data_IF_868651003343
#
_entry.id   IF_868651003343
#
_cell.length_a   1.000
_cell.length_b   1.000
_cell.length_c   1.000
_cell.angle_alpha   90.00
_cell.angle_beta   90.00
_cell.angle_gamma   90.00
#
_symmetry.space_group_name_H-M   'P 1'
#
loop_
_entity.id
_entity.type
_entity.pdbx_description
1 polymer ?
#
# COMPACT_ATOMS: atom_id res chain seq x y z
N UNK A 1 -33.88 5.55 5.75
CA UNK A 1 -34.60 4.83 4.56
C UNK A 1 -33.46 3.57 3.94
N UNK A 2 -34.08 2.58 3.42
CA UNK A 2 -33.33 1.88 2.76
C UNK A 2 -32.64 1.77 1.44
N UNK A 3 -31.54 1.88 0.97
CA UNK A 3 -30.83 2.09 -0.34
C UNK A 3 -31.75 1.40 -1.66
N UNK A 4 -32.27 2.78 -2.47
CA UNK A 4 -33.23 2.22 -3.75
C UNK A 4 -32.37 1.08 -4.47
N UNK A 5 -33.36 -0.02 -4.81
CA UNK A 5 -32.79 -0.93 -5.95
C UNK A 5 -31.98 -0.17 -7.37
N UNK A 6 -30.99 -1.22 -7.79
CA UNK A 6 -29.89 -0.97 -8.46
C UNK A 6 -30.94 -0.57 -9.96
N UNK A 7 -32.33 -0.45 -10.18
CA UNK A 7 -33.57 -0.32 -11.08
C UNK A 7 -34.12 1.02 -10.70
N UNK A 8 -33.57 1.33 -9.90
CA UNK A 8 -34.75 2.81 -9.34
C UNK A 8 -34.00 4.23 -10.20
N UNK A 9 -35.36 4.68 -9.90
CA UNK A 9 -35.48 6.01 -11.24
C UNK A 9 -34.09 7.18 -10.51
N UNK A 10 -33.50 7.81 -11.70
CA UNK A 10 -32.21 8.96 -10.99
C UNK A 10 -32.97 9.91 -10.05
N UNK A 11 -33.86 10.00 -9.99
CA UNK A 11 -34.41 10.82 -9.04
C UNK A 11 -34.78 10.81 -7.66
N UNK A 12 -34.97 9.15 -7.46
CA UNK A 12 -34.83 8.50 -6.09
C UNK A 12 -33.76 7.99 -5.43
N UNK A 13 -32.64 7.92 -6.19
CA UNK A 13 -31.41 7.64 -6.00
C UNK A 13 -30.71 9.27 -5.49
N UNK A 14 -31.08 10.51 -6.77
CA UNK A 14 -30.67 11.85 -5.79
C UNK A 14 -30.75 12.30 -4.71
N UNK A 15 -32.47 11.80 -4.04
CA UNK A 15 -33.27 12.44 -2.89
C UNK A 15 -32.26 11.54 -2.38
N UNK A 16 -31.83 10.41 -2.17
CA UNK A 16 -31.23 9.54 -0.70
C UNK A 16 -29.75 9.85 -0.56
N UNK A 17 -29.03 10.57 -1.87
CA UNK A 17 -27.71 10.78 -1.82
C UNK A 17 -27.76 12.23 -0.95
N UNK A 18 -28.88 12.87 -0.91
CA UNK A 18 -28.80 14.40 0.01
C UNK A 18 -29.49 14.33 1.58
N UNK A 19 -29.68 13.31 1.49
CA UNK A 19 -29.97 13.03 3.17
C UNK A 19 -29.08 13.35 4.46
N UNK A 20 -29.02 14.33 4.78
CA UNK A 20 -28.04 14.82 6.13
C UNK A 20 -28.37 14.25 7.26
N UNK A 21 -29.52 14.21 7.45
CA UNK A 21 -30.28 14.24 8.79
C UNK A 21 -31.15 12.95 9.07
N UNK A 22 -31.44 12.38 10.03
CA UNK A 22 -32.98 11.78 10.23
C UNK A 22 -33.75 12.64 10.88
N UNK A 23 -34.88 12.87 10.57
CA UNK A 23 -36.10 13.59 11.09
C UNK A 23 -35.98 13.12 12.70
N UNK A 24 -36.10 13.83 13.70
CA UNK A 24 -36.54 13.11 15.05
C UNK A 24 -37.32 12.39 15.52
N UNK A 25 -36.71 10.98 15.36
CA UNK A 25 -37.35 9.31 15.61
C UNK A 25 -36.86 9.25 17.05
N UNK A 26 -37.86 9.31 17.54
CA UNK A 26 -38.24 8.73 19.13
C UNK A 26 -37.82 7.01 18.97
N UNK A 27 -36.88 7.08 19.35
CA UNK A 27 -35.73 5.56 19.40
C UNK A 27 -36.62 5.14 21.04
N UNK A 28 -36.89 3.55 20.35
CA UNK A 28 -37.68 3.12 21.98
C UNK A 28 -36.12 2.33 22.62
N UNK A 29 -36.02 2.40 24.15
CA UNK A 29 -34.77 1.27 24.18
C UNK A 29 -34.98 -0.24 23.58
N UNK A 30 -33.73 -0.64 23.62
CA UNK A 30 -33.56 -1.71 22.46
C UNK A 30 -33.93 -2.41 21.02
N UNK A 31 -34.62 -0.73 20.61
CA UNK A 31 -34.71 -1.08 19.18
C UNK A 31 -33.67 -1.31 18.68
N UNK A 32 -32.60 -1.49 17.57
CA UNK A 32 -31.91 -1.29 16.83
C UNK A 32 -32.24 -0.78 15.56
N UNK A 33 -31.75 0.54 15.28
CA UNK A 33 -31.60 1.22 14.33
C UNK A 33 -30.45 0.62 13.18
N UNK A 34 -31.25 0.72 11.96
CA UNK A 34 -30.58 0.64 11.18
C UNK A 34 -30.13 1.53 9.76
N UNK A 35 -29.03 1.86 9.88
CA UNK A 35 -28.86 3.28 8.90
C UNK A 35 -27.65 2.81 7.78
N UNK A 36 -27.60 3.24 6.68
CA UNK A 36 -27.48 2.78 5.23
C UNK A 36 -26.76 4.09 5.26
N UNK A 37 -25.79 3.98 4.16
CA UNK A 37 -24.14 5.04 4.00
C UNK A 37 -24.15 4.67 2.63
N UNK A 38 -24.67 5.61 1.45
CA UNK A 38 -24.47 5.27 -0.01
C UNK A 38 -23.17 6.81 0.04
N UNK A 39 -21.94 5.91 -1.29
CA UNK A 39 -21.23 7.05 -1.39
C UNK A 39 -20.48 6.87 -2.65
N UNK A 40 -20.86 7.62 -3.52
CA UNK A 40 -20.51 7.77 -4.66
C UNK A 40 -18.26 8.16 -4.71
N UNK A 41 -17.35 7.63 -4.62
CA UNK A 41 -16.46 7.92 -4.48
C UNK A 41 -15.47 8.43 -5.98
N UNK A 42 -15.19 10.01 -5.50
CA UNK A 42 -14.63 10.39 -6.53
C UNK A 42 -13.57 10.21 -7.19
N UNK A 43 -12.53 9.56 -6.03
CA UNK A 43 -11.29 8.68 -6.56
C UNK A 43 -11.61 7.01 -5.88
N UNK A 44 -10.31 6.41 -6.38
CA UNK A 44 -10.46 4.97 -6.20
C UNK A 44 -9.42 4.77 -5.17
N UNK A 45 -10.13 3.92 -4.11
CA UNK A 45 -8.80 3.43 -3.10
C UNK A 45 -9.71 3.70 -1.58
N UNK A 46 -9.17 4.09 -0.19
CA UNK A 46 -9.57 3.99 0.45
C UNK A 46 -9.97 5.07 1.21
N UNK A 47 -11.64 4.92 1.32
CA UNK A 47 -12.25 6.29 2.13
C UNK A 47 -12.71 5.99 3.21
N UNK A 48 -12.07 6.91 4.14
CA UNK A 48 -12.67 6.88 5.60
C UNK A 48 -13.72 7.57 5.97
N UNK A 49 -14.92 7.64 6.46
CA UNK A 49 -16.26 8.25 6.43
C UNK A 49 -16.16 8.03 8.34
N UNK A 50 -16.06 9.42 8.97
CA UNK A 50 -16.81 9.41 10.11
C UNK A 50 -17.87 9.73 10.47
N UNK A 51 -19.04 9.00 10.71
CA UNK A 51 -20.43 9.31 11.09
C UNK A 51 -20.38 10.09 12.26
N UNK A 52 -21.08 10.88 13.19
CA UNK A 52 -20.86 11.33 14.41
C UNK A 52 -23.48 11.34 14.11
N UNK A 53 -22.98 10.68 15.16
CA UNK A 53 -24.65 10.93 15.81
C UNK A 53 -24.58 11.53 16.86
N UNK A 54 -25.34 12.83 16.76
CA UNK A 54 -25.72 13.58 18.27
C UNK A 54 -26.93 13.33 19.33
N UNK A 55 -27.15 12.86 20.34
CA UNK A 55 -28.00 11.84 20.87
C UNK A 55 -28.51 12.65 22.12
N UNK A 56 -28.92 13.53 22.12
CA UNK A 56 -29.23 14.86 23.22
C UNK A 56 -27.70 15.53 23.52
N UNK A 57 -27.66 15.05 24.71
CA UNK A 57 -25.63 15.35 25.12
C UNK A 57 -24.76 14.38 24.80
N UNK A 58 -24.94 13.24 24.51
CA UNK A 58 -24.11 12.07 23.78
C UNK A 58 -23.83 12.49 21.95
N UNK A 59 -22.39 12.10 21.98
CA UNK A 59 -21.85 12.04 20.68
C UNK A 59 -21.46 10.03 20.56
N UNK A 60 -22.31 9.86 19.68
CA UNK A 60 -21.89 8.21 19.14
C UNK A 60 -20.94 8.62 17.53
N UNK A 61 -19.56 8.09 17.82
CA UNK A 61 -18.85 8.34 16.32
C UNK A 61 -18.55 6.82 15.67
N UNK A 62 -18.87 6.67 14.64
CA UNK A 62 -18.88 5.29 14.10
C UNK A 62 -18.12 5.93 12.62
N UNK A 63 -17.31 5.30 12.74
CA UNK A 63 -15.58 4.82 11.80
C UNK A 63 -16.15 3.97 10.53
N UNK A 64 -16.82 4.67 9.44
CA UNK A 64 -17.20 3.59 8.11
C UNK A 64 -15.29 3.39 7.02
N UNK A 65 -15.08 2.30 7.06
CA UNK A 65 -14.15 2.46 5.63
C UNK A 65 -15.07 1.97 4.22
N UNK A 66 -14.69 2.34 3.38
CA UNK A 66 -15.11 2.41 1.84
C UNK A 66 -14.30 1.73 0.71
N UNK A 67 -14.19 1.20 0.63
CA UNK A 67 -13.25 0.63 -0.43
C UNK A 67 -14.02 0.91 -2.07
N UNK A 68 -13.43 2.18 -2.81
CA UNK A 68 -13.90 2.34 -4.01
C UNK A 68 -12.59 1.17 -4.90
N UNK A 69 -13.57 0.41 -5.63
CA UNK A 69 -12.49 0.05 -6.68
C UNK A 69 -12.83 0.88 -7.84
N UNK A 70 -12.15 0.83 -8.85
CA UNK A 70 -12.18 0.97 -10.71
C UNK A 70 -13.13 -0.48 -11.12
N UNK A 71 -13.53 -0.31 -11.59
CA UNK A 71 -13.77 -1.30 -12.86
C UNK A 71 -12.74 -0.71 -14.37
N UNK A 72 -11.96 -0.85 -13.91
CA UNK A 72 -11.19 -0.50 -15.45
C UNK A 72 -11.12 -2.38 -16.24
N UNK A 73 -12.19 -1.52 -16.86
CA UNK A 73 -12.40 -2.70 -18.49
C UNK A 73 -12.79 -1.05 -19.28
N UNK A 74 -11.67 -0.11 -19.47
CA UNK A 74 -11.78 0.35 -20.56
C UNK A 74 -11.11 -0.22 -21.54
N UNK A 75 -11.97 -0.01 -22.53
CA UNK A 75 -11.06 -0.47 -23.92
C UNK A 75 -10.93 0.58 -24.65
N UNK A 76 -9.44 1.35 -24.50
CA UNK A 76 -8.65 1.93 -24.86
C UNK A 76 -8.63 1.47 -26.48
N UNK A 77 -9.26 2.89 -27.01
CA UNK A 77 -8.82 2.06 -29.05
C UNK A 77 -7.54 3.36 -29.03
N UNK A 78 -6.36 2.46 -29.34
CA UNK A 78 -5.15 3.03 -29.75
C UNK A 78 -5.42 3.09 -31.15
N UNK A 79 -5.69 4.49 -31.21
CA UNK A 79 -5.43 5.13 -33.26
C UNK A 79 -4.10 4.91 -33.76
N UNK A 80 -2.79 4.66 -32.54
CA UNK A 80 -1.38 4.53 -32.52
C UNK A 80 -1.19 3.17 -32.99
N UNK A 81 -0.39 3.18 -33.82
CA UNK A 81 -0.01 1.23 -34.26
C UNK A 81 1.26 1.26 -33.18
N UNK A 82 1.38 -0.16 -32.50
CA UNK A 82 2.16 -0.53 -31.98
C UNK A 82 4.38 -0.71 -32.75
N UNK A 83 4.90 0.07 -31.86
CA UNK A 83 6.09 -0.17 -32.59
C UNK A 83 7.02 -1.17 -31.79
N UNK A 84 7.83 -2.06 -32.38
CA UNK A 84 8.69 -2.53 -31.86
C UNK A 84 10.18 -1.66 -31.50
N UNK A 85 10.13 -1.59 -29.90
CA UNK A 85 11.30 -0.99 -29.33
C UNK A 85 12.77 -1.68 -29.82
N UNK A 86 13.32 -0.91 -30.57
CA UNK A 86 14.89 -1.56 -30.81
C UNK A 86 15.51 -1.39 -29.59
N UNK A 87 15.89 -2.12 -28.66
CA UNK A 87 16.96 -2.50 -27.67
C UNK A 87 18.05 -2.65 -28.37
N UNK A 88 19.13 -1.87 -28.00
CA UNK A 88 20.74 -1.97 -28.29
C UNK A 88 20.58 -2.65 -26.52
N UNK A 89 21.64 -3.71 -26.71
CA UNK A 89 22.09 -4.66 -25.84
C UNK A 89 21.14 -5.84 -25.19
N UNK A 90 21.93 -7.44 -25.69
CA UNK A 90 21.47 -8.29 -25.35
C UNK A 90 20.20 -9.44 -25.08
N UNK A 91 20.16 -9.77 -26.68
CA UNK A 91 19.44 -11.43 -26.73
C UNK A 91 18.26 -11.30 -26.33
N UNK A 92 17.62 -11.85 -27.38
CA UNK A 92 16.21 -12.26 -27.94
C UNK A 92 14.69 -12.18 -26.74
N UNK A 93 14.61 -10.39 -26.59
CA UNK A 93 13.02 -10.19 -26.21
C UNK A 93 12.80 -9.22 -27.27
N UNK A 94 11.89 -9.85 -27.97
CA UNK A 94 10.91 -8.48 -28.62
C UNK A 94 9.85 -7.79 -27.83
N UNK A 95 10.18 -6.76 -27.66
CA UNK A 95 9.37 -5.79 -26.53
C UNK A 95 8.16 -5.12 -27.66
N UNK A 96 7.18 -4.65 -27.22
CA UNK A 96 6.92 -3.71 -27.94
C UNK A 96 6.09 -2.57 -27.32
N UNK A 97 6.26 -1.74 -27.48
CA UNK A 97 5.74 -0.28 -27.16
C UNK A 97 4.34 0.49 -27.58
N UNK A 98 3.12 0.99 -26.31
CA UNK A 98 1.98 1.22 -26.37
C UNK A 98 2.47 3.04 -25.79
N UNK A 99 1.72 3.90 -26.58
CA UNK A 99 1.36 5.16 -26.06
C UNK A 99 0.16 5.00 -25.41
N UNK A 100 0.05 5.18 -24.48
CA UNK A 100 -1.31 5.74 -23.23
C UNK A 100 -1.39 7.34 -23.03
N UNK A 101 -2.36 7.58 -23.75
CA UNK A 101 -2.82 8.96 -23.34
C UNK A 101 -3.35 9.14 -21.55
N UNK A 102 -2.75 10.41 -20.76
CA UNK A 102 -2.87 10.09 -19.20
C UNK A 102 -2.53 9.05 -18.48
N UNK A 103 -1.87 8.69 -19.14
CA UNK A 103 -0.48 7.65 -18.20
C UNK A 103 0.52 8.82 -17.23
N UNK A 104 0.68 9.52 -17.57
CA UNK A 104 2.03 10.65 -17.06
C UNK A 104 1.04 10.90 -15.78
N UNK A 105 -0.39 11.21 -16.04
CA UNK A 105 -1.62 11.44 -14.70
C UNK A 105 -1.50 10.53 -13.89
N UNK A 106 -1.07 9.78 -14.53
CA UNK A 106 -1.55 8.14 -13.34
C UNK A 106 -2.80 7.41 -13.73
N UNK A 107 -3.23 7.95 -14.70
CA UNK A 107 -4.66 7.72 -15.64
C UNK A 107 -4.56 6.82 -16.86
N UNK A 108 -4.42 6.12 -17.07
CA UNK A 108 -4.73 4.75 -16.07
C UNK A 108 -3.89 4.33 -15.15
N UNK A 109 -3.80 4.06 -14.05
CA UNK A 109 -2.77 3.46 -12.66
C UNK A 109 -2.11 2.08 -13.59
N UNK A 110 -1.15 1.83 -14.56
CA UNK A 110 -0.61 0.50 -14.83
C UNK A 110 0.91 0.82 -13.90
N UNK A 111 1.48 -0.82 -13.60
CA UNK A 111 2.56 -0.71 -13.58
C UNK A 111 3.25 -1.44 -13.76
N UNK A 112 4.88 -2.42 -13.45
CA UNK A 112 5.09 -3.31 -13.80
C UNK A 112 4.41 -4.55 -13.44
N UNK A 113 4.63 -5.76 -14.57
CA UNK A 113 4.30 -6.96 -13.98
C UNK A 113 2.16 -6.91 -14.25
N UNK A 114 1.54 -5.89 -14.49
CA UNK A 114 0.15 -6.02 -15.23
C UNK A 114 -0.37 -6.34 -16.52
N UNK A 115 -1.57 -6.64 -16.11
CA UNK A 115 -1.64 -7.39 -17.66
C UNK A 115 -2.28 -6.76 -18.58
N UNK A 116 -1.89 -6.66 -19.75
CA UNK A 116 -2.87 -6.15 -20.91
C UNK A 116 -3.53 -7.26 -21.93
N UNK A 117 -4.20 -7.21 -22.49
CA UNK A 117 -5.01 -7.89 -23.41
C UNK A 117 -5.34 -7.01 -24.63
N UNK A 118 -4.87 -7.62 -25.51
CA UNK A 118 -5.09 -6.62 -26.80
C UNK A 118 -5.58 -7.65 -27.96
N UNK A 119 -6.16 -7.66 -29.29
CA UNK A 119 -6.97 -8.20 -29.80
C UNK A 119 -6.95 -7.17 -31.49
N UNK A 120 -6.69 -7.66 -32.51
CA UNK A 120 -6.52 -7.19 -33.55
C UNK A 120 -7.54 -6.64 -33.90
N UNK A 121 -7.94 -5.06 -33.95
CA UNK A 121 -9.25 -4.17 -34.95
C UNK A 121 -9.57 -4.38 -35.97
N UNK A 122 -8.92 -5.52 -36.31
CA UNK A 122 -9.57 -5.74 -38.48
C UNK A 122 -10.24 -6.48 -38.21
N UNK A 123 -11.43 -6.63 -38.65
CA UNK A 123 -12.15 -7.62 -38.92
C UNK A 123 -12.65 -7.97 -40.05
N UNK A 124 -11.72 -9.13 -40.35
CA UNK A 124 -11.71 -9.90 -41.46
C UNK A 124 -12.08 -11.24 -41.03
N UNK A 125 -13.03 -11.87 -41.95
CA UNK A 125 -13.29 -13.16 -41.61
C UNK A 125 -12.81 -14.30 -41.40
N UNK A 126 -11.65 -14.55 -41.31
CA UNK A 126 -10.46 -14.80 -41.35
C UNK A 126 -10.19 -15.10 -39.89
N UNK A 127 -10.39 -13.76 -39.45
CA UNK A 127 -9.63 -13.57 -37.88
C UNK A 127 -10.20 -14.01 -37.03
N UNK A 128 -9.48 -15.15 -36.56
CA UNK A 128 -9.73 -15.80 -35.24
C UNK A 128 -9.85 -14.66 -33.88
N UNK A 129 -11.07 -14.57 -33.38
CA UNK A 129 -11.20 -13.37 -32.56
C UNK A 129 -10.59 -13.39 -31.52
N UNK A 130 -8.95 -13.44 -31.78
CA UNK A 130 -8.38 -14.08 -30.37
C UNK A 130 -7.67 -12.65 -29.51
N UNK A 131 -7.87 -12.77 -28.09
CA UNK A 131 -7.22 -11.95 -27.08
C UNK A 131 -5.66 -12.55 -26.71
N UNK A 132 -4.74 -11.44 -26.80
CA UNK A 132 -3.59 -12.12 -26.67
C UNK A 132 -3.51 -11.57 -25.57
N UNK A 133 -2.89 -11.56 -24.46
CA UNK A 133 -2.66 -11.65 -22.90
C UNK A 133 -0.60 -10.98 -23.31
N UNK A 134 -0.68 -10.13 -22.81
CA UNK A 134 0.83 -9.78 -22.58
C UNK A 134 1.00 -8.74 -21.48
N UNK A 135 2.41 -8.55 -20.90
CA UNK A 135 2.31 -7.71 -18.97
C UNK A 135 3.41 -7.06 -19.72
N UNK A 136 3.54 -5.83 -18.75
CA UNK A 136 3.76 -4.48 -18.60
C UNK A 136 4.81 -4.90 -18.30
N UNK A 137 6.45 -4.95 -18.66
CA UNK A 137 7.78 -4.44 -18.62
C UNK A 137 8.22 -3.62 -18.18
N UNK A 138 7.71 -2.18 -19.02
CA UNK A 138 8.43 -1.08 -18.28
C UNK A 138 6.96 0.14 -18.80
N UNK A 139 6.90 1.03 -17.64
CA UNK A 139 6.18 2.01 -17.61
C UNK A 139 6.89 3.32 -17.79
N UNK A 140 6.89 3.99 -18.80
CA UNK A 140 7.51 5.88 -18.59
C UNK A 140 6.38 6.77 -18.77
N UNK A 141 6.59 7.91 -19.12
CA UNK A 141 5.83 9.02 -18.98
C UNK A 141 4.66 9.18 -19.61
N UNK A 142 4.22 8.78 -21.17
CA UNK A 142 3.36 8.28 -21.84
C UNK A 142 3.42 6.81 -22.41
N UNK A 143 4.13 6.25 -22.57
CA UNK A 143 4.88 5.08 -22.87
C UNK A 143 4.87 3.75 -22.56
N UNK A 144 4.29 2.37 -22.54
CA UNK A 144 4.45 1.51 -21.71
C UNK A 144 5.32 0.78 -22.58
N UNK A 145 5.94 -0.42 -22.37
CA UNK A 145 6.65 -1.55 -23.07
C UNK A 145 5.70 -2.86 -22.52
N UNK A 146 5.73 -3.14 -23.24
CA UNK A 146 4.73 -4.99 -23.31
C UNK A 146 5.64 -5.99 -23.67
N UNK A 147 5.35 -7.43 -23.23
CA UNK A 147 5.94 -8.33 -23.96
C UNK A 147 4.35 -9.33 -23.54
N UNK A 148 4.47 -9.91 -24.77
CA UNK A 148 3.69 -10.87 -25.42
C UNK A 148 4.59 -12.37 -25.75
N UNK A 149 3.30 -13.28 -25.80
CA UNK A 149 3.63 -14.83 -26.72
C UNK A 149 4.19 -14.22 -27.98
N UNK A 150 5.33 -15.37 -28.22
CA UNK A 150 6.05 -15.25 -29.61
C UNK A 150 4.69 -15.40 -30.72
N UNK A 151 3.59 -15.75 -30.13
CA UNK A 151 2.47 -16.05 -31.70
C UNK A 151 2.06 -14.80 -31.85
N UNK A 152 1.82 -13.55 -31.07
CA UNK A 152 1.37 -11.86 -31.52
C UNK A 152 2.45 -11.46 -32.28
N UNK A 153 3.44 -11.78 -31.85
CA UNK A 153 5.23 -11.18 -32.01
C UNK A 153 5.27 -11.53 -33.73
N UNK A 154 4.99 -12.94 -34.09
CA UNK A 154 5.16 -13.50 -35.55
C UNK A 154 3.69 -12.67 -36.44
N UNK A 155 2.64 -12.28 -35.69
CA UNK A 155 1.76 -11.78 -36.45
C UNK A 155 1.78 -10.16 -36.44
N UNK A 156 2.77 -9.59 -35.67
CA UNK A 156 2.51 -8.41 -35.87
C UNK A 156 3.17 -7.62 -36.82
N UNK A 157 2.71 -6.71 -37.16
CA UNK A 157 3.15 -5.52 -38.06
C UNK A 157 2.91 -4.27 -37.99
N UNK A 158 4.16 -3.40 -38.25
CA UNK A 158 3.96 -2.39 -38.04
C UNK A 158 2.95 -1.36 -38.79
N UNK A 159 2.50 -0.75 -38.44
CA UNK A 159 0.64 -0.63 -38.57
C UNK A 159 -0.59 -1.01 -38.17
N UNK A 160 -0.46 -2.66 -37.80
CA UNK A 160 -1.68 -3.39 -37.11
C UNK A 160 -2.45 -2.43 -35.95
N UNK A 161 -3.57 -2.34 -35.68
CA UNK A 161 -4.29 -1.47 -34.85
C UNK A 161 -4.86 -2.45 -34.25
N UNK A 162 -5.10 -2.37 -32.78
CA UNK A 162 -5.83 -3.15 -31.72
C UNK A 162 -6.44 -2.72 -30.32
N UNK A 163 -7.63 -3.40 -30.58
CA UNK A 163 -8.41 -2.49 -29.33
C UNK A 163 -7.85 -3.05 -28.37
N UNK A 164 -7.45 -2.61 -27.27
CA UNK A 164 -6.77 -2.28 -26.40
C UNK A 164 -7.57 -2.67 -24.65
N UNK A 165 -7.27 -3.78 -23.79
CA UNK A 165 -7.77 -3.74 -22.24
C UNK A 165 -6.82 -3.77 -21.43
N UNK A 166 -7.06 -3.25 -19.84
CA UNK A 166 -6.21 -3.61 -19.34
C UNK A 166 -6.78 -4.44 -18.16
N UNK A 167 -6.12 -4.39 -17.39
CA UNK A 167 -7.15 -5.75 -16.46
C UNK A 167 -6.68 -4.80 -14.62
N UNK A 168 -7.45 -4.16 -14.11
CA UNK A 168 -6.55 -3.74 -12.80
C UNK A 168 -6.15 -4.75 -11.88
N UNK A 169 -5.32 -4.48 -10.96
CA UNK A 169 -4.22 -5.41 -10.45
C UNK A 169 -5.39 -5.09 -8.71
N UNK A 170 -6.21 -6.18 -8.34
CA UNK A 170 -7.27 -5.93 -7.62
C UNK A 170 -6.14 -6.84 -6.01
N UNK A 171 -4.85 -7.05 -6.09
CA UNK A 171 -4.04 -7.51 -5.10
C UNK A 171 -3.96 -6.50 -3.62
N UNK A 172 -3.68 -5.40 -4.00
CA UNK A 172 -3.27 -4.20 -3.11
C UNK A 172 -4.93 -4.22 -2.34
N UNK A 173 -5.91 -3.50 -3.33
CA UNK A 173 -7.31 -3.45 -2.97
C UNK A 173 -7.59 -4.98 -1.91
N UNK A 174 -7.51 -6.49 -2.28
CA UNK A 174 -7.81 -6.91 -1.28
C UNK A 174 -6.93 -7.46 -0.40
N UNK A 175 -5.51 -6.91 -0.17
CA UNK A 175 -4.54 -6.78 1.17
C UNK A 175 -5.50 -5.74 1.93
N UNK A 176 -5.98 -4.58 1.65
CA UNK A 176 -6.41 -3.34 2.23
C UNK A 176 -7.86 -3.98 3.16
N UNK A 177 -8.47 -4.51 2.48
CA UNK A 177 -10.45 -5.35 2.60
C UNK A 177 -9.61 -7.04 3.65
N UNK A 178 -8.96 -7.39 3.92
CA UNK A 178 -8.27 -8.00 4.63
C UNK A 178 -7.90 -7.15 5.80
N UNK A 179 -7.00 -6.13 5.73
CA UNK A 179 -6.49 -5.59 6.88
C UNK A 179 -7.30 -5.01 7.81
N UNK A 180 -8.37 -4.97 6.80
CA UNK A 180 -10.31 -4.08 7.71
C UNK A 180 -10.90 -5.04 8.14
N UNK A 181 -10.90 -6.41 7.99
CA UNK A 181 -11.71 -7.75 8.59
C UNK A 181 -10.96 -8.09 9.96
N UNK A 182 -8.99 -7.71 9.54
CA UNK A 182 -7.87 -8.04 10.96
C UNK A 182 -8.29 -6.94 12.03
N UNK A 183 -8.56 -5.50 11.62
CA UNK A 183 -8.60 -4.59 12.61
C UNK A 183 -9.22 -5.07 13.82
N UNK A 184 -10.52 -5.63 13.40
CA UNK A 184 -11.94 -5.85 14.56
C UNK A 184 -10.85 -6.60 15.62
N UNK A 185 -9.88 -7.48 15.39
CA UNK A 185 -9.21 -8.06 16.41
C UNK A 185 -7.99 -7.00 17.52
N UNK A 186 -7.60 -5.81 17.00
CA UNK A 186 -7.12 -5.30 17.73
C UNK A 186 -7.81 -4.29 19.17
N UNK A 187 -8.87 -4.64 19.10
CA UNK A 187 -10.27 -3.69 20.19
C UNK A 187 -9.57 -2.09 19.98
N UNK A 188 -10.66 -1.12 20.42
CA UNK A 188 -11.25 0.05 20.54
C UNK A 188 -10.31 0.83 21.27
N UNK A 189 -9.07 0.17 22.01
CA UNK A 189 -8.36 0.92 22.44
C UNK A 189 -6.86 1.59 21.76
N UNK A 190 -7.30 0.59 20.19
CA UNK A 190 -5.74 0.73 19.21
C UNK A 190 -6.72 1.79 18.16
N UNK A 191 -7.94 1.52 17.84
CA UNK A 191 -8.10 2.19 17.12
C UNK A 191 -8.93 3.02 17.00
N UNK A 192 -9.52 3.55 18.61
CA UNK A 192 -10.20 4.46 18.55
C UNK A 192 -9.83 4.97 20.31
N UNK A 193 -8.35 5.35 20.48
CA UNK A 193 -7.64 5.89 21.52
C UNK A 193 -7.77 6.89 22.48
N UNK A 194 -9.07 7.87 21.92
CA UNK A 194 -9.91 9.14 22.56
C UNK A 194 -10.76 8.35 23.15
N UNK A 195 -11.63 7.33 23.13
CA UNK A 195 -12.10 6.43 24.02
C UNK A 195 -11.86 5.89 25.07
N UNK A 196 -10.87 5.61 25.05
CA UNK A 196 -10.18 5.00 26.70
C UNK A 196 -9.49 6.22 27.27
N UNK A 197 -10.78 6.24 28.89
CA UNK A 197 -10.47 6.72 29.57
C UNK A 197 -9.48 7.08 30.50
N UNK A 198 -8.59 6.09 30.42
CA UNK A 198 -7.40 5.47 31.41
C UNK A 198 -6.07 6.44 30.64
N UNK A 199 -5.63 7.06 31.57
CA UNK A 199 -4.69 7.69 31.27
C UNK A 199 -3.32 6.96 31.53
N UNK A 200 -2.91 6.76 30.35
CA UNK A 200 -1.59 5.61 30.61
C UNK A 200 -0.40 6.46 31.06
N UNK A 201 0.34 5.54 32.15
CA UNK A 201 1.43 6.03 32.83
C UNK A 201 2.70 5.34 31.58
N UNK A 202 3.19 6.05 31.25
CA UNK A 202 4.63 5.87 30.58
C UNK A 202 5.75 5.89 31.55
N UNK A 203 6.70 4.34 31.78
CA UNK A 203 7.61 4.70 32.48
C UNK A 203 9.00 4.92 31.60
N UNK A 204 9.40 6.00 31.72
CA UNK A 204 10.79 6.24 31.09
C UNK A 204 11.98 5.88 31.74
N UNK A 205 12.59 5.55 30.68
CA UNK A 205 14.16 4.85 30.99
C UNK A 205 15.12 6.20 30.44
N UNK A 206 15.93 6.48 30.99
CA UNK A 206 17.14 7.42 30.35
C UNK A 206 18.04 6.39 29.61
N UNK A 207 18.13 6.99 28.07
CA UNK A 207 19.27 6.64 27.46
C UNK A 207 20.19 7.19 26.75
N UNK A 208 21.23 6.66 26.05
CA UNK A 208 22.10 7.59 25.85
C UNK A 208 21.92 7.44 24.06
N UNK A 209 21.59 8.89 23.31
CA UNK A 209 21.45 9.02 22.10
C UNK A 209 22.72 8.53 21.48
N UNK A 210 22.48 7.70 20.85
CA UNK A 210 23.69 7.14 19.47
C UNK A 210 23.76 8.32 18.58
N UNK A 211 22.90 8.86 18.23
CA UNK A 211 23.02 10.61 17.51
C UNK A 211 23.50 11.52 18.21
N UNK A 212 23.94 11.97 18.36
CA UNK A 212 23.98 13.70 19.39
C UNK A 212 23.95 14.26 18.90
N UNK A 213 23.14 14.95 17.42
CA UNK A 213 22.69 15.39 16.93
C UNK A 213 21.15 15.88 17.37
N UNK A 214 20.10 15.12 18.35
CA UNK A 214 18.88 14.89 18.61
C UNK A 214 18.77 16.65 19.99
N UNK A 215 17.66 16.80 19.29
CA UNK A 215 17.02 17.92 19.74
C UNK A 215 16.75 17.52 21.93
N UNK A 216 16.20 18.28 22.58
CA UNK A 216 15.42 17.79 23.68
C UNK A 216 13.89 16.69 22.72
N UNK A 217 13.18 17.75 22.90
CA UNK A 217 11.59 17.01 22.34
C UNK A 217 11.87 15.53 21.40
N UNK A 218 13.02 15.38 20.91
CA UNK A 218 13.25 14.67 20.50
C UNK A 218 13.85 13.38 21.07
N UNK A 219 14.86 13.51 21.95
CA UNK A 219 15.19 12.57 22.98
C UNK A 219 13.93 12.13 23.40
N UNK A 220 12.69 13.29 24.06
CA UNK A 220 11.99 12.88 24.82
C UNK A 220 10.93 12.02 24.31
N UNK A 221 10.61 12.08 23.35
CA UNK A 221 9.86 11.35 22.09
C UNK A 221 10.56 9.94 22.32
N UNK A 222 11.75 9.52 22.06
CA UNK A 222 12.41 8.49 22.03
C UNK A 222 12.42 7.78 23.51
N UNK A 223 12.40 8.11 24.35
CA UNK A 223 12.31 8.17 25.61
C UNK A 223 10.63 7.19 25.75
N UNK A 224 9.80 8.10 25.70
CA UNK A 224 8.82 7.86 25.57
C UNK A 224 7.97 6.20 25.09
N UNK A 225 8.90 6.16 23.38
CA UNK A 225 8.67 5.05 22.87
C UNK A 225 9.62 4.11 23.47
N UNK A 226 10.20 4.04 24.06
CA UNK A 226 10.84 3.14 25.30
C UNK A 226 10.39 2.50 25.96
N UNK A 227 9.73 3.29 26.29
CA UNK A 227 8.58 2.98 27.91
C UNK A 227 7.06 2.58 27.31
N UNK A 228 7.32 2.83 26.01
CA UNK A 228 5.46 2.52 25.42
C UNK A 228 5.49 1.07 25.55
N UNK A 229 4.46 0.54 26.66
CA UNK A 229 3.75 -0.84 26.12
C UNK A 229 2.29 -0.88 25.70
N UNK A 230 1.61 -1.35 25.10
CA UNK A 230 0.13 -1.76 24.24
C UNK A 230 -0.35 -0.15 23.44
N UNK A 231 -1.56 -0.64 23.87
CA UNK A 231 -2.39 0.66 23.81
C UNK A 231 -2.19 2.16 24.58
N UNK A 232 -2.60 3.20 24.08
CA UNK A 232 -3.26 3.70 22.64
C UNK A 232 -1.48 3.67 22.14
N UNK A 233 -1.00 3.62 20.73
CA UNK A 233 -0.28 3.82 19.65
C UNK A 233 0.47 4.95 20.14
N UNK A 234 1.76 5.55 20.03
CA UNK A 234 2.54 6.96 20.10
C UNK A 234 2.45 7.18 18.93
N UNK A 235 1.87 8.22 18.87
CA UNK A 235 2.29 9.33 17.61
C UNK A 235 3.70 10.05 18.04
N UNK A 236 4.31 10.36 17.03
CA UNK A 236 5.23 11.84 16.83
C UNK A 236 4.35 12.19 15.65
N UNK A 237 4.25 13.82 15.94
CA UNK A 237 3.99 14.80 15.24
C UNK A 237 4.92 15.65 15.15
N UNK A 238 5.43 16.18 14.46
CA UNK A 238 6.24 17.39 13.94
C UNK A 238 5.53 18.12 12.62
N UNK A 239 5.97 19.43 12.57
CA UNK A 239 6.51 20.00 11.16
C UNK A 239 7.30 19.52 9.86
N UNK A 240 7.25 19.58 8.84
CA UNK A 240 7.84 19.31 7.61
C UNK A 240 9.33 19.88 8.25
N UNK A 241 10.50 18.69 7.85
CA UNK A 241 11.98 18.98 8.40
C UNK A 241 12.38 19.17 9.77
N UNK A 242 11.42 18.67 10.43
CA UNK A 242 12.25 18.77 12.32
C UNK A 242 12.34 17.25 12.97
N UNK A 243 12.85 16.26 11.60
CA UNK A 243 13.58 15.12 11.90
C UNK A 243 12.90 14.31 12.17
N UNK A 244 11.50 13.63 12.10
CA UNK A 244 10.89 12.65 12.63
C UNK A 244 11.11 11.74 12.40
N UNK A 245 11.77 11.41 11.28
CA UNK A 245 12.25 9.96 11.00
C UNK A 245 13.52 9.59 11.46
N UNK A 246 14.95 10.34 12.06
CA UNK A 246 16.05 10.36 12.93
C UNK A 246 14.99 10.20 14.26
N UNK A 247 13.90 10.37 14.38
CA UNK A 247 13.50 10.05 15.73
C UNK A 247 13.30 8.82 16.23
N UNK A 248 12.46 8.32 14.90
CA UNK A 248 11.92 6.96 14.30
C UNK A 248 13.10 6.18 14.38
N UNK A 249 13.73 6.31 13.58
CA UNK A 249 15.43 5.28 13.49
C UNK A 249 16.21 5.63 14.56
N UNK A 250 16.37 6.79 15.68
CA UNK A 250 17.03 6.64 16.98
C UNK A 250 15.90 5.10 17.52
N UNK A 251 14.88 5.39 17.93
CA UNK A 251 14.12 4.68 18.30
C UNK A 251 14.29 3.23 18.45
N UNK A 252 13.97 2.95 17.13
CA UNK A 252 14.36 1.70 16.48
C UNK A 252 15.78 0.76 17.02
N UNK A 253 17.14 1.86 17.06
CA UNK A 253 18.20 1.14 17.13
C UNK A 253 18.60 1.84 18.79
N UNK A 254 17.49 1.97 19.51
CA UNK A 254 17.63 1.90 20.90
C UNK A 254 17.35 0.63 21.40
N UNK A 255 15.61 0.27 20.60
CA UNK A 255 14.92 -1.05 20.60
C UNK A 255 16.05 -2.31 20.17
N UNK A 256 16.55 -2.23 18.96
CA UNK A 256 17.33 -3.51 18.74
C UNK A 256 18.82 -3.26 19.58
N UNK A 257 19.37 -2.59 20.07
CA UNK A 257 20.41 -2.76 20.96
C UNK A 257 19.92 -3.10 22.50
N UNK A 258 19.01 -2.88 23.36
CA UNK A 258 18.45 -2.74 24.53
C UNK A 258 17.55 -4.08 24.93
N UNK A 259 17.28 -4.67 23.50
CA UNK A 259 16.33 -5.68 23.56
C UNK A 259 16.75 -6.58 22.59
N UNK A 260 17.67 -7.90 23.05
CA UNK A 260 17.92 -8.72 22.26
C UNK A 260 16.96 -9.66 21.69
N UNK A 261 15.53 -9.61 22.17
CA UNK A 261 14.47 -10.73 21.58
C UNK A 261 13.72 -9.97 20.99
N UNK A 262 14.01 -8.26 20.85
CA UNK A 262 13.29 -7.82 19.58
C UNK A 262 12.90 -7.86 18.24
N UNK A 263 11.86 -8.25 17.43
CA UNK A 263 11.47 -7.92 16.39
C UNK A 263 11.01 -7.02 15.85
N UNK A 264 11.07 -6.31 15.26
CA UNK A 264 11.00 -5.04 14.63
C UNK A 264 10.18 -4.66 13.23
N UNK A 265 9.15 -5.14 12.65
CA UNK A 265 8.73 -4.35 11.06
C UNK A 265 8.38 -3.32 11.21
N UNK A 266 9.45 -2.53 10.22
CA UNK A 266 9.04 -1.08 10.11
C UNK A 266 8.36 -0.82 9.21
N UNK A 267 7.34 -0.09 8.48
CA UNK A 267 6.24 0.17 7.25
C UNK A 267 6.04 1.43 6.73
N UNK A 268 6.45 1.95 5.65
CA UNK A 268 6.76 3.29 4.88
C UNK A 268 5.44 3.28 4.24
N UNK A 269 4.82 4.50 3.56
CA UNK A 269 3.90 4.44 2.01
C UNK A 269 4.26 4.34 1.21
N UNK A 270 5.77 4.27 1.11
CA UNK A 270 6.55 4.00 -0.04
C UNK A 270 8.05 3.60 -0.19
N UNK A 271 7.96 3.01 -0.88
CA UNK A 271 9.65 2.60 -1.65
C UNK A 271 10.44 3.56 -0.90
N UNK A 272 10.13 4.65 -1.51
CA UNK A 272 11.85 5.63 -1.61
C UNK A 272 11.55 5.71 0.06
N UNK A 273 10.60 5.56 0.72
CA UNK A 273 10.00 6.36 2.14
C UNK A 273 11.29 5.46 2.82
N UNK A 274 10.39 3.75 2.89
CA UNK A 274 11.11 2.40 3.78
C UNK A 274 13.00 2.48 3.32
N UNK A 275 13.26 3.17 2.18
CA UNK A 275 14.77 3.45 1.66
C UNK A 275 15.24 3.99 2.97
N UNK A 276 14.70 5.50 2.64
CA UNK A 276 15.06 6.57 3.26
C UNK A 276 15.04 6.30 5.08
N UNK A 277 14.31 5.69 5.61
CA UNK A 277 14.08 4.46 6.88
C UNK A 277 15.62 3.86 6.72
N UNK A 278 15.66 3.14 5.82
CA UNK A 278 17.03 1.89 5.83
C UNK A 278 18.25 2.47 5.91
N UNK A 279 18.61 3.79 4.88
CA UNK A 279 19.10 4.79 4.76
C UNK A 279 19.93 5.35 6.60
N UNK A 280 18.68 5.27 7.53
CA UNK A 280 19.09 6.20 8.73
C UNK A 280 19.43 5.02 9.73
N UNK A 281 19.13 3.70 9.78
CA UNK A 281 19.41 2.79 10.50
C UNK A 281 20.89 2.51 9.74
N UNK A 282 21.30 2.52 8.71
CA UNK A 282 22.72 1.68 8.49
C UNK A 282 23.76 2.91 8.74
N UNK A 283 22.96 4.48 8.31
CA UNK A 283 23.83 5.32 8.79
C UNK A 283 24.66 5.95 10.11
N UNK A 284 23.93 4.60 10.93
CA UNK A 284 24.50 4.43 12.30
C UNK A 284 25.74 3.95 12.98
N UNK A 285 26.42 4.51 12.03
CA UNK A 285 28.05 4.08 12.73
C UNK A 285 28.58 3.58 13.57
N UNK A 286 27.69 4.06 14.84
CA UNK A 286 28.08 3.48 16.22
C UNK A 286 27.26 2.30 16.73
N UNK A 287 26.62 1.91 15.60
CA UNK A 287 26.08 -0.03 16.30
C UNK A 287 26.30 -0.91 15.86
N UNK A 288 26.91 -0.85 14.52
CA UNK A 288 27.00 -1.59 13.50
C UNK A 288 25.72 -2.71 13.12
N UNK A 289 24.45 -2.49 13.16
CA UNK A 289 23.23 -3.12 12.47
C UNK A 289 24.22 -4.38 11.82
N UNK A 290 23.59 -5.77 12.20
CA UNK A 290 24.41 -6.86 11.29
C UNK A 290 23.82 -6.79 10.37
N UNK A 291 24.20 -7.38 8.98
CA UNK A 291 23.71 -7.09 7.55
C UNK A 291 22.30 -8.35 7.93
N UNK A 292 22.83 -9.32 8.89
CA UNK A 292 21.92 -10.55 8.39
C UNK A 292 20.41 -9.97 9.31
N UNK A 293 20.99 -9.18 10.28
CA UNK A 293 19.45 -8.56 11.07
C UNK A 293 18.87 -7.77 10.40
N UNK A 294 18.90 -7.00 9.46
CA UNK A 294 17.85 -6.30 8.63
C UNK A 294 17.66 -6.96 7.18
N UNK A 295 16.48 -6.45 7.25
CA UNK A 295 15.75 -7.44 5.39
C UNK A 295 14.50 -5.94 4.77
N UNK A 296 15.04 -5.80 3.71
CA UNK A 296 14.12 -4.64 3.08
C UNK A 296 13.12 -5.44 1.95
N UNK A 297 11.78 -5.35 2.39
CA UNK A 297 10.92 -5.93 1.91
C UNK A 297 10.20 -4.94 0.50
N UNK A 298 10.85 -5.22 -0.50
CA UNK A 298 10.39 -4.50 -1.44
C UNK A 298 8.89 -4.26 -1.87
N UNK A 299 8.25 -3.79 -2.67
CA UNK A 299 6.81 -4.10 -3.69
C UNK A 299 6.74 -4.58 -4.82
N UNK A 300 6.15 -5.79 -5.17
CA UNK A 300 6.83 -6.71 -6.07
C UNK A 300 6.48 -5.81 -7.53
N UNK A 301 5.70 -4.81 -7.42
CA UNK A 301 5.88 -3.55 -8.73
C UNK A 301 6.87 -2.48 -8.96
N UNK A 302 7.80 -2.54 -7.60
CA UNK A 302 9.18 -2.44 -7.95
C UNK A 302 10.57 -2.98 -8.65
N UNK A 303 11.20 -1.87 -9.69
CA UNK A 303 12.20 -2.09 -10.57
C UNK A 303 13.52 -2.57 -9.55
N UNK A 304 14.32 -3.56 -10.10
CA UNK A 304 15.31 -3.54 -9.35
C UNK A 304 16.17 -2.64 -9.76
N UNK A 305 16.40 -1.68 -10.71
CA UNK A 305 17.33 -0.97 -11.19
C UNK A 305 17.13 0.59 -10.44
N UNK A 306 15.37 0.96 -9.73
CA UNK A 306 15.27 1.62 -8.55
C UNK A 306 15.38 1.45 -7.34
N UNK A 307 16.08 0.22 -7.26
CA UNK A 307 17.15 -0.04 -5.75
C UNK A 307 18.67 0.98 -5.94
N UNK A 308 18.80 1.63 -5.06
CA UNK A 308 20.26 2.03 -4.94
C UNK A 308 21.41 0.68 -4.12
N UNK A 309 22.38 1.14 -5.00
CA UNK A 309 23.79 -0.68 -4.99
C UNK A 309 23.59 -0.93 -3.62
N UNK A 310 23.89 0.16 -2.91
CA UNK A 310 24.18 -0.17 -1.58
C UNK A 310 22.79 -0.81 -0.41
N UNK A 311 21.39 -0.63 -1.11
CA UNK A 311 20.48 -1.73 -0.54
C UNK A 311 20.22 -3.08 -0.80
N UNK A 312 20.87 -3.10 -1.85
CA UNK A 312 20.35 -4.97 -2.85
C UNK A 312 20.60 -5.77 -1.62
N UNK A 313 21.87 -5.16 -1.16
CA UNK A 313 22.35 -6.82 0.30
C UNK A 313 21.20 -6.80 0.95
N UNK A 314 20.31 -5.84 1.14
CA UNK A 314 19.52 -5.99 2.05
C UNK A 314 17.77 -6.48 1.41
N UNK A 315 18.11 -6.69 0.52
CA UNK A 315 16.43 -7.13 -0.11
C UNK A 315 16.77 -9.23 -0.46
N UNK A 316 15.69 -9.05 -1.25
CA UNK A 316 15.40 -10.58 -1.62
C UNK A 316 15.06 -10.69 -2.96
N UNK A 317 15.50 -10.76 -3.85
CA UNK A 317 15.27 -11.21 -5.54
C UNK A 317 15.39 -12.20 -5.70
N UNK A 318 14.46 -12.83 -7.34
CA UNK A 318 14.97 -13.80 -8.67
C UNK A 318 15.09 -13.20 -9.81
N UNK A 319 15.77 -13.23 -10.47
CA UNK A 319 16.03 -13.19 -11.89
C UNK A 319 15.92 -11.20 -12.00
N UNK A 320 16.21 -10.67 -11.09
CA UNK A 320 16.01 -9.38 -10.81
C UNK A 320 14.26 -8.41 -10.91
N UNK A 321 13.83 -9.74 -10.15
CA UNK A 321 12.60 -9.36 -9.67
C UNK A 321 12.03 -9.81 -8.65
N UNK A 322 11.55 -8.51 -7.61
CA UNK A 322 11.09 -9.18 -6.34
C UNK A 322 9.53 -9.61 -6.05
N UNK A 323 9.63 -11.07 -6.69
CA UNK A 323 8.40 -11.65 -6.92
C UNK A 323 7.81 -12.36 -5.31
N UNK A 324 8.74 -12.34 -4.17
CA UNK A 324 8.19 -13.16 -3.16
C UNK A 324 9.22 -12.95 -2.08
N UNK A 325 8.56 -13.17 -0.54
CA UNK A 325 9.23 -12.62 0.52
C UNK A 325 10.36 -14.41 0.92
N UNK A 326 11.44 -14.13 1.07
CA UNK A 326 11.93 -15.11 1.40
C UNK A 326 11.10 -16.29 2.38
N UNK A 327 11.86 -17.26 2.05
CA UNK A 327 10.88 -18.91 3.32
C UNK A 327 10.97 -18.04 4.27
N UNK A 328 9.84 -18.56 5.34
CA UNK A 328 9.97 -18.07 6.55
C UNK A 328 11.17 -18.61 7.83
N UNK A 329 11.83 -19.44 7.73
CA UNK A 329 12.99 -19.62 8.30
C UNK A 329 14.28 -18.44 8.13
N UNK A 330 14.14 -17.97 7.04
CA UNK A 330 14.75 -16.73 6.80
C UNK A 330 14.46 -15.77 6.97
N UNK A 331 12.84 -15.67 7.06
CA UNK A 331 12.57 -14.28 7.84
C UNK A 331 12.18 -14.07 9.68
N UNK A 332 12.65 -15.39 10.12
CA UNK A 332 12.45 -15.35 11.56
C UNK A 332 13.97 -15.26 11.58
N UNK A 333 15.04 -15.37 11.52
CA UNK A 333 16.19 -14.86 11.46
C UNK A 333 16.67 -13.11 11.93
N UNK A 334 15.45 -12.78 10.90
CA UNK A 334 15.97 -11.00 10.90
C UNK A 334 15.36 -10.89 12.33
N UNK A 335 16.13 -9.17 12.04
CA UNK A 335 15.13 -7.97 13.69
C UNK A 335 14.72 -7.44 13.31
N UNK A 336 15.15 -6.65 12.49
CA UNK A 336 14.55 -5.56 11.51
C UNK A 336 14.02 -5.74 10.27
N UNK A 337 12.40 -5.34 9.63
CA UNK A 337 11.90 -6.34 8.57
C UNK A 337 11.41 -4.25 8.20
N UNK A 338 11.98 -4.02 7.21
CA UNK A 338 11.66 -2.75 6.06
C UNK A 338 10.79 -3.06 5.16
N UNK A 339 9.48 -2.50 4.97
CA UNK A 339 8.87 -2.65 4.05
C UNK A 339 8.03 -1.47 3.60
N UNK A 340 7.24 -1.77 2.92
CA UNK A 340 5.72 -0.97 2.22
C UNK A 340 4.53 -1.42 2.75
N UNK A 341 3.47 -0.73 3.82
CA UNK A 341 2.18 -0.94 4.09
C UNK A 341 1.50 -2.05 3.65
N UNK A 342 1.68 -2.35 2.13
CA UNK A 342 0.81 -3.21 1.28
C UNK A 342 1.83 -4.50 1.09
N UNK A 343 3.09 -4.58 1.05
CA UNK A 343 4.34 -5.73 1.09
C UNK A 343 4.14 -6.43 2.17
N UNK A 344 4.04 -5.31 3.43
CA UNK A 344 3.86 -6.28 4.99
C UNK A 344 3.07 -7.53 5.05
N UNK A 345 1.72 -7.41 4.13
CA UNK A 345 0.98 -8.39 4.10
C UNK A 345 1.68 -10.03 3.67
N UNK A 346 2.37 -10.21 2.85
CA UNK A 346 3.29 -10.65 2.61
C UNK A 346 4.22 -11.73 3.70
N UNK A 347 4.58 -10.92 4.43
CA UNK A 347 5.13 -11.33 5.93
C UNK A 347 3.82 -12.49 6.63
N UNK A 348 2.84 -11.94 6.79
CA UNK A 348 1.42 -12.72 7.15
C UNK A 348 1.13 -14.10 6.31
N UNK A 349 1.40 -14.09 4.38
CA UNK A 349 1.32 -14.86 3.97
C UNK A 349 2.41 -16.03 4.35
N UNK A 350 3.69 -15.77 4.13
CA UNK A 350 4.38 -16.69 4.65
C UNK A 350 4.67 -17.08 5.77
N UNK A 351 3.94 -17.17 7.05
CA UNK A 351 3.15 -17.73 8.13
C UNK A 351 4.09 -16.66 8.95
N UNK A 352 4.36 -15.34 9.32
CA UNK A 352 4.53 -14.56 10.23
C UNK A 352 3.19 -14.50 11.35
N UNK A 353 3.13 -15.04 12.07
CA UNK A 353 1.68 -14.61 12.84
C UNK A 353 1.48 -13.79 14.05
N UNK A 354 0.66 -13.50 15.05
CA UNK A 354 0.63 -12.41 15.94
C UNK A 354 1.55 -13.16 16.69
N UNK A 355 2.85 -12.01 17.47
CA UNK A 355 3.36 -12.88 18.87
C UNK A 355 4.81 -12.71 18.10
N UNK A 356 5.14 -12.63 17.07
CA UNK A 356 6.37 -12.71 16.08
C UNK A 356 6.98 -11.33 16.40
N UNK A 357 6.71 -10.65 15.96
CA UNK A 357 6.75 -8.91 16.41
C UNK A 357 6.69 -7.91 17.74
N UNK A 358 7.68 -7.71 18.31
CA UNK A 358 7.51 -7.21 19.32
C UNK A 358 7.20 -5.58 19.52
N UNK A 359 7.49 -4.59 18.51
CA UNK A 359 7.12 -3.30 18.33
C UNK A 359 6.99 -2.91 17.47
N UNK A 360 5.97 -2.42 16.61
CA UNK A 360 5.99 -2.07 15.33
C UNK A 360 5.48 -0.48 15.32
N UNK A 361 6.43 0.00 13.91
CA UNK A 361 6.65 1.19 13.43
C UNK A 361 6.25 1.60 12.17
N UNK A 362 5.15 2.68 12.22
CA UNK A 362 4.92 3.25 11.21
C UNK A 362 4.96 4.33 10.36
N UNK A 363 5.64 4.86 9.23
CA UNK A 363 6.19 6.03 9.13
C UNK A 363 5.82 6.63 8.16
#
# INVERSE_FOLDING_TARGET
>A
MEPPSDDADEEVRCRFVGLKYLEDRVLQPAQTLTIWLSCKPEEIGLHTVVIHFDLGDEKIEKVAFLLAEDKVSQSLFSDKPYSRARNDSIRHNQILSLEVPGLAERRPSLVYGDYIFVQLATHSPDDDNRTYQGIIQRVEADEIFLRFDENLHRRHRNKNLYNVSFKYNRVNMRRLYQAILAAEKLGPQFLFPWQSSHRRMIETSSFMPLNAFLNSEQVRSVEMILGCKGAPPYVIYGPPGTGKMMTLAEAILQLYKTRRKARIPVCAPSNNAADHILEKLLDGESIGIRENDIFRLNATTRRYEDVQPEFIQFCFFEDMVFKHCPPLKALLCYKIIASIYTSASLLYSEGIYKGHFSQHFLG
#
